data_IF_771762096736
#
_entry.id   IF_771762096736
#
_cell.length_a   1.000
_cell.length_b   1.000
_cell.length_c   1.000
_cell.angle_alpha   90.00
_cell.angle_beta   90.00
_cell.angle_gamma   90.00
#
_symmetry.space_group_name_H-M   'P 1'
#
loop_
_entity.id
_entity.type
_entity.pdbx_description
1 polymer ?
#
# COMPACT_ATOMS: atom_id res chain seq x y z
N UNK A 1 1.55 -21.30 15.56
CA UNK A 1 2.42 -21.39 14.61
C UNK A 1 3.29 -21.01 14.75
N UNK A 2 4.31 -21.92 13.35
CA UNK A 2 6.39 -21.76 12.87
C UNK A 2 6.03 -21.57 11.68
N UNK A 3 7.13 -20.63 11.28
CA UNK A 3 7.48 -19.99 10.02
C UNK A 3 8.30 -19.87 9.86
N UNK A 4 9.69 -20.32 8.78
CA UNK A 4 10.90 -20.17 8.55
C UNK A 4 11.15 -19.69 6.90
N UNK A 5 11.94 -18.79 6.76
CA UNK A 5 12.18 -18.55 5.90
C UNK A 5 14.03 -18.17 5.85
N UNK A 6 14.21 -18.57 4.21
CA UNK A 6 15.58 -18.46 3.80
C UNK A 6 15.37 -18.03 2.81
N UNK A 7 16.01 -16.26 2.77
CA UNK A 7 16.47 -15.62 1.31
C UNK A 7 17.70 -15.29 1.04
N UNK A 8 17.79 -16.02 -0.32
CA UNK A 8 19.41 -15.69 -0.13
C UNK A 8 19.47 -14.93 -1.94
N UNK A 9 20.06 -14.01 -2.05
CA UNK A 9 19.74 -12.48 -2.90
C UNK A 9 21.28 -12.85 -3.65
N UNK A 10 21.45 -12.81 -5.08
CA UNK A 10 23.16 -12.13 -5.51
C UNK A 10 22.78 -11.40 -6.37
N UNK A 11 22.86 -9.86 -6.23
CA UNK A 11 22.76 -9.15 -7.06
C UNK A 11 24.76 -8.76 -7.87
N UNK A 12 23.92 -8.19 -9.23
CA UNK A 12 25.40 -7.72 -9.94
C UNK A 12 24.98 -6.83 -10.43
N UNK A 13 25.99 -5.29 -9.51
CA UNK A 13 24.98 -3.51 -10.73
C UNK A 13 26.58 -3.99 -11.13
N UNK A 14 26.46 -2.93 -12.45
CA UNK A 14 27.16 -3.15 -13.56
C UNK A 14 26.87 -1.25 -13.95
N UNK A 15 28.14 -0.15 -13.43
CA UNK A 15 27.38 0.94 -13.88
C UNK A 15 28.49 0.93 -14.49
N UNK A 16 28.12 2.09 -15.84
CA UNK A 16 28.69 2.60 -16.88
C UNK A 16 28.79 3.58 -17.35
N UNK A 17 28.06 4.27 -16.07
CA UNK A 17 28.17 6.04 -16.09
C UNK A 17 28.98 7.24 -17.26
N UNK A 18 29.86 6.36 -17.35
CA UNK A 18 31.27 7.50 -18.08
C UNK A 18 31.53 6.78 -18.96
N UNK A 19 31.44 6.07 -20.17
CA UNK A 19 32.06 5.57 -21.05
C UNK A 19 32.49 6.47 -21.98
N UNK A 20 33.51 6.69 -22.48
CA UNK A 20 34.83 5.86 -22.47
C UNK A 20 35.80 6.26 -21.53
N UNK A 21 35.45 7.19 -20.57
CA UNK A 21 36.28 7.56 -19.76
C UNK A 21 36.75 6.99 -18.07
N UNK A 22 35.51 6.07 -17.73
CA UNK A 22 35.27 5.43 -16.80
C UNK A 22 35.07 3.87 -16.96
N UNK A 23 35.87 2.86 -17.27
CA UNK A 23 35.53 1.73 -17.37
C UNK A 23 34.00 1.25 -16.93
N UNK A 24 32.97 0.05 -17.56
CA UNK A 24 32.02 -0.11 -17.30
C UNK A 24 32.03 -1.18 -16.07
N UNK A 25 32.18 -0.56 -14.49
CA UNK A 25 32.54 -1.52 -12.78
C UNK A 25 31.50 -2.22 -12.57
N UNK A 26 31.71 -3.95 -12.05
CA UNK A 26 30.25 -4.45 -11.87
C UNK A 26 30.72 -5.13 -10.02
N UNK A 27 29.87 -4.76 -9.22
CA UNK A 27 30.21 -5.04 -7.67
C UNK A 27 29.16 -6.44 -7.63
N UNK A 28 29.50 -7.07 -7.50
CA UNK A 28 28.88 -8.63 -6.51
C UNK A 28 28.11 -8.61 -5.22
N UNK A 29 27.64 -8.62 -4.64
CA UNK A 29 27.06 -8.66 -3.39
C UNK A 29 26.27 -10.20 -3.16
N UNK A 30 26.47 -11.00 -2.22
CA UNK A 30 25.78 -12.24 -1.83
C UNK A 30 24.85 -11.54 -0.51
N UNK A 31 23.97 -11.66 -0.32
CA UNK A 31 23.00 -11.31 0.97
C UNK A 31 22.13 -12.59 1.77
N UNK A 32 22.10 -13.31 2.48
CA UNK A 32 21.39 -14.08 3.00
C UNK A 32 20.75 -13.74 4.40
N UNK A 33 20.12 -14.04 4.49
CA UNK A 33 18.54 -13.72 5.21
C UNK A 33 18.08 -14.88 5.95
N UNK A 34 18.10 -15.20 7.36
CA UNK A 34 17.38 -16.13 8.06
C UNK A 34 16.06 -15.49 8.61
N UNK A 35 15.11 -15.86 8.62
CA UNK A 35 14.19 -15.45 9.43
C UNK A 35 12.98 -16.55 9.82
N UNK A 36 12.95 -16.50 11.38
CA UNK A 36 12.51 -17.71 11.90
C UNK A 36 11.34 -16.74 13.45
N UNK A 37 10.17 -17.26 12.75
CA UNK A 37 9.17 -16.85 13.57
C UNK A 37 7.98 -17.82 14.59
N UNK A 38 7.67 -17.52 15.71
CA UNK A 38 6.96 -18.77 16.11
C UNK A 38 5.68 -17.62 17.32
N UNK A 39 4.67 -18.55 16.87
CA UNK A 39 3.34 -17.64 17.09
C UNK A 39 2.34 -18.66 17.83
N UNK A 40 1.71 -18.32 19.25
CA UNK A 40 0.46 -18.52 20.01
C UNK A 40 -0.31 -17.57 20.06
N UNK A 41 -2.04 -18.07 19.67
CA UNK A 41 -3.07 -17.24 19.79
C UNK A 41 -3.89 -17.72 20.18
N UNK A 42 -4.89 -17.32 20.57
CA UNK A 42 -5.95 -17.72 20.31
C UNK A 42 -7.50 -16.67 20.56
N UNK A 43 -8.31 -16.91 20.57
CA UNK A 43 -9.88 -15.97 20.75
C UNK A 43 -10.89 -16.76 21.38
N UNK A 44 -11.79 -15.86 22.02
CA UNK A 44 -12.76 -16.54 22.96
C UNK A 44 -13.76 -15.43 22.69
N UNK A 45 -15.38 -16.14 22.27
CA UNK A 45 -16.46 -15.09 22.41
C UNK A 45 -17.25 -15.40 23.45
N UNK A 46 -17.75 -14.30 24.20
CA UNK A 46 -18.45 -14.50 25.59
C UNK A 46 -19.86 -13.79 25.11
N UNK A 47 -20.42 -14.37 24.76
CA UNK A 47 -22.54 -14.18 24.90
C UNK A 47 -22.67 -13.65 26.04
N UNK A 48 -22.43 -12.49 26.40
CA UNK A 48 -23.06 -11.70 28.06
C UNK A 48 -24.35 -11.49 28.00
N UNK A 49 -25.05 -11.32 27.20
CA UNK A 49 -26.56 -11.14 27.13
C UNK A 49 -27.18 -11.69 25.38
N UNK A 50 -28.58 -11.81 25.26
CA UNK A 50 -29.00 -12.08 23.90
C UNK A 50 -28.52 -11.53 22.59
N UNK A 51 -28.56 -10.50 22.74
CA UNK A 51 -27.77 -8.95 21.62
C UNK A 51 -26.12 -9.12 22.00
N UNK A 52 -26.01 -9.30 22.82
CA UNK A 52 -24.34 -9.08 23.15
C UNK A 52 -23.59 -9.95 23.15
N UNK A 53 -22.17 -9.55 22.32
CA UNK A 53 -20.48 -10.60 22.18
C UNK A 53 -19.72 -9.63 22.64
N UNK A 54 -19.18 -10.26 23.80
CA UNK A 54 -17.66 -9.99 23.96
C UNK A 54 -16.43 -10.87 23.26
N UNK A 55 -15.32 -10.45 22.33
CA UNK A 55 -14.74 -11.46 21.96
C UNK A 55 -12.92 -10.51 22.54
N UNK A 56 -12.60 -11.45 23.14
CA UNK A 56 -11.61 -11.02 23.73
C UNK A 56 -10.52 -12.31 23.33
N UNK A 57 -9.27 -11.62 22.32
CA UNK A 57 -8.26 -11.94 21.91
C UNK A 57 -6.99 -12.10 22.31
N UNK A 58 -5.40 -12.41 21.80
CA UNK A 58 -4.17 -12.23 22.04
C UNK A 58 -2.82 -13.51 21.08
N UNK A 59 -2.34 -12.92 20.82
CA UNK A 59 -1.27 -13.56 20.03
C UNK A 59 0.31 -12.65 21.02
N UNK A 60 0.99 -14.18 21.15
CA UNK A 60 2.48 -13.98 21.19
C UNK A 60 3.50 -14.32 20.41
N UNK A 61 3.84 -13.46 19.80
CA UNK A 61 5.18 -13.94 18.70
C UNK A 61 6.25 -13.56 18.83
N UNK A 62 6.79 -14.30 18.42
CA UNK A 62 8.38 -14.34 19.15
C UNK A 62 9.37 -14.64 17.29
N UNK A 63 10.25 -13.30 16.94
CA UNK A 63 11.14 -13.44 16.00
C UNK A 63 12.59 -13.52 16.19
N UNK A 64 13.12 -14.06 15.72
CA UNK A 64 15.07 -14.04 15.46
C UNK A 64 14.99 -13.77 13.66
N UNK A 65 15.88 -13.05 13.36
CA UNK A 65 16.13 -12.68 12.21
C UNK A 65 17.81 -12.53 12.25
N UNK A 66 18.23 -13.33 11.05
CA UNK A 66 20.04 -13.30 11.29
C UNK A 66 19.97 -12.75 9.56
N UNK A 67 21.12 -12.07 9.56
CA UNK A 67 21.53 -11.31 8.15
C UNK A 67 23.19 -11.34 7.97
N UNK A 68 23.41 -11.84 6.68
CA UNK A 68 24.68 -12.14 6.04
C UNK A 68 24.61 -11.67 5.45
N UNK A 69 25.42 -10.46 4.94
CA UNK A 69 25.91 -9.81 3.89
C UNK A 69 27.21 -9.88 3.32
N UNK A 70 28.39 -10.25 1.99
CA UNK A 70 28.90 -10.52 1.82
C UNK A 70 29.82 -9.08 0.29
N UNK A 71 30.42 -8.77 0.07
CA UNK A 71 30.26 -7.94 -1.02
C UNK A 71 31.70 -8.35 -1.79
N UNK A 72 32.10 -7.68 -2.95
CA UNK A 72 33.50 -8.17 -3.72
C UNK A 72 34.04 -6.14 -3.20
N UNK A 73 35.18 -6.85 -2.40
CA UNK A 73 35.82 -5.49 -1.72
C UNK A 73 36.87 -4.50 -3.02
N UNK A 74 36.02 -4.73 -4.38
CA UNK A 74 36.64 -3.75 -5.28
C UNK A 74 36.75 -2.45 -5.12
N UNK A 75 37.95 -2.21 -5.33
CA UNK A 75 37.93 -0.74 -4.67
C UNK A 75 38.16 -0.20 -5.62
N UNK A 76 36.85 0.99 -5.69
CA UNK A 76 37.15 2.04 -7.56
C UNK A 76 36.32 3.20 -7.00
N UNK A 77 36.49 4.12 -7.95
CA UNK A 77 35.51 5.66 -7.64
C UNK A 77 34.18 5.67 -7.79
N UNK A 78 33.51 4.44 -7.97
CA UNK A 78 31.98 4.34 -8.59
C UNK A 78 31.71 3.93 -7.08
N UNK A 79 31.90 2.71 -6.48
CA UNK A 79 31.21 1.84 -5.49
C UNK A 79 33.06 1.78 -4.14
N UNK A 80 32.45 2.31 -3.25
CA UNK A 80 33.01 2.78 -1.78
C UNK A 80 33.23 1.25 -1.88
N UNK A 81 34.63 1.17 -0.81
CA UNK A 81 35.03 -0.96 -0.55
C UNK A 81 33.53 -0.97 0.45
N UNK A 82 33.06 -2.29 0.32
CA UNK A 82 32.03 -3.11 0.93
C UNK A 82 32.76 -3.82 1.49
N UNK A 83 32.27 -3.52 2.81
CA UNK A 83 32.80 -5.21 4.11
C UNK A 83 31.75 -6.26 4.08
N UNK A 84 32.32 -7.46 4.85
CA UNK A 84 31.08 -8.52 5.29
C UNK A 84 30.60 -7.51 6.10
N UNK A 85 29.03 -7.97 6.48
CA UNK A 85 28.58 -7.97 7.50
C UNK A 85 27.68 -8.81 8.23
N UNK A 86 27.48 -9.23 9.34
CA UNK A 86 26.24 -9.99 9.48
C UNK A 86 26.45 -9.94 11.02
N UNK A 87 24.93 -9.63 11.20
CA UNK A 87 24.47 -9.29 12.67
C UNK A 87 23.00 -10.14 13.06
N UNK A 88 22.23 -10.62 13.93
CA UNK A 88 21.21 -10.63 14.23
C UNK A 88 20.50 -10.09 15.44
N UNK A 89 19.19 -10.81 15.45
CA UNK A 89 18.50 -9.68 16.14
C UNK A 89 17.14 -10.73 16.46
N UNK A 90 16.54 -10.62 17.89
CA UNK A 90 15.22 -11.56 18.82
C UNK A 90 14.52 -10.13 19.02
N UNK A 91 13.28 -10.58 18.57
CA UNK A 91 12.53 -9.43 19.57
C UNK A 91 10.94 -10.50 19.84
N UNK A 92 10.33 -10.16 20.61
CA UNK A 92 8.88 -10.56 21.44
C UNK A 92 7.85 -9.47 21.34
N UNK A 93 6.51 -10.38 20.91
CA UNK A 93 5.43 -9.18 21.26
C UNK A 93 4.27 -9.46 21.94
N UNK A 94 3.29 -9.02 22.55
CA UNK A 94 1.83 -9.17 22.85
C UNK A 94 0.80 -8.46 21.71
N UNK A 95 0.04 -9.09 21.15
CA UNK A 95 -0.81 -8.37 20.71
C UNK A 95 -2.30 -8.77 21.15
N UNK A 96 -2.86 -8.00 22.40
CA UNK A 96 -4.02 -7.75 22.19
C UNK A 96 -5.21 -7.94 21.44
N UNK A 97 -6.31 -8.47 21.36
CA UNK A 97 -7.79 -8.19 20.87
C UNK A 97 -8.72 -7.93 21.75
N UNK A 98 -9.41 -6.62 21.73
CA UNK A 98 -10.89 -6.89 22.28
C UNK A 98 -11.84 -5.98 21.58
N UNK A 99 -13.33 -6.91 21.45
CA UNK A 99 -13.94 -5.94 20.56
C UNK A 99 -15.79 -6.19 21.48
N UNK A 100 -16.81 -5.38 21.38
CA UNK A 100 -17.84 -5.89 21.93
C UNK A 100 -19.09 -5.54 20.50
N UNK A 101 -19.18 -6.42 20.36
CA UNK A 101 -20.46 -6.30 18.94
C UNK A 101 -22.35 -5.89 20.17
N UNK A 102 -22.94 -5.57 19.49
CA UNK A 102 -24.60 -5.64 20.24
C UNK A 102 -25.42 -5.43 18.75
N UNK A 103 -26.09 -6.43 18.50
CA UNK A 103 -27.12 -7.13 17.56
C UNK A 103 -28.28 -6.09 17.57
N UNK A 104 -28.26 -5.32 17.20
CA UNK A 104 -29.17 -4.34 17.34
C UNK A 104 -30.97 -5.13 17.10
N UNK A 105 -30.93 -5.84 16.22
CA UNK A 105 -31.89 -6.71 15.63
C UNK A 105 -31.26 -7.74 14.41
N UNK A 106 -31.84 -8.97 13.50
CA UNK A 106 -31.44 -9.77 13.12
C UNK A 106 -30.72 -9.26 11.86
N UNK A 107 -30.68 -7.62 11.17
CA UNK A 107 -30.28 -6.82 10.16
C UNK A 107 -29.70 -5.77 10.57
N UNK A 108 -29.49 -5.45 11.61
CA UNK A 108 -28.51 -4.35 12.35
C UNK A 108 -27.53 -4.53 13.45
N UNK A 109 -26.58 -4.38 13.36
CA UNK A 109 -25.12 -4.68 14.35
C UNK A 109 -24.33 -3.25 14.38
N UNK A 110 -23.77 -3.09 15.37
CA UNK A 110 -22.97 -1.97 16.00
C UNK A 110 -21.53 -2.74 16.87
N UNK A 111 -20.26 -2.60 16.45
CA UNK A 111 -19.46 -2.70 17.51
C UNK A 111 -18.55 -2.10 17.42
N UNK A 112 -17.02 -2.05 18.55
CA UNK A 112 -16.65 -1.11 19.03
C UNK A 112 -15.13 -2.49 19.40
N UNK A 113 -13.81 -2.09 18.60
CA UNK A 113 -12.81 -2.80 18.68
C UNK A 113 -11.46 -1.97 19.14
N UNK A 114 -10.90 -2.82 19.80
CA UNK A 114 -8.93 -2.54 19.96
C UNK A 114 -8.47 -3.45 19.32
N UNK A 115 -7.06 -3.69 19.18
CA UNK A 115 -6.64 -4.13 18.42
C UNK A 115 -4.43 -3.68 18.65
N UNK A 116 -4.43 -4.31 19.61
CA UNK A 116 -2.56 -4.17 19.13
C UNK A 116 -2.03 -5.20 17.66
N UNK A 117 -1.05 -4.46 17.08
CA UNK A 117 -0.11 -4.79 16.01
C UNK A 117 0.90 -4.71 16.53
N UNK A 118 1.75 -5.62 15.70
CA UNK A 118 2.76 -5.93 15.79
C UNK A 118 3.87 -6.40 14.09
N UNK A 119 4.77 -5.69 13.88
CA UNK A 119 5.31 -6.00 12.74
C UNK A 119 7.28 -6.15 13.28
N UNK A 120 7.29 -7.42 12.94
CA UNK A 120 8.79 -7.85 13.49
C UNK A 120 10.21 -7.00 12.74
N UNK A 121 11.38 -7.09 13.60
CA UNK A 121 12.57 -6.64 12.86
C UNK A 121 12.66 -6.61 11.59
N UNK A 122 13.50 -5.99 10.59
CA UNK A 122 13.83 -6.00 9.97
C UNK A 122 15.76 -5.64 9.35
N UNK A 123 16.22 -6.41 8.61
CA UNK A 123 17.61 -5.61 7.93
C UNK A 123 17.44 -4.85 6.74
N UNK A 124 17.78 -3.54 6.54
CA UNK A 124 18.08 -3.05 5.39
C UNK A 124 18.84 -3.97 4.37
N UNK A 125 18.28 -4.16 3.09
CA UNK A 125 19.48 -4.66 2.70
C UNK A 125 19.83 -4.08 1.32
N UNK A 126 19.88 -2.74 1.26
CA UNK A 126 20.57 -2.09 0.46
C UNK A 126 21.77 -1.92 0.74
N UNK A 127 22.74 -2.17 -0.05
CA UNK A 127 24.45 -1.88 -0.11
C UNK A 127 24.93 -0.26 0.78
N UNK A 128 23.84 0.69 0.15
CA UNK A 128 24.06 1.60 0.78
C UNK A 128 24.12 1.78 2.14
N UNK A 129 23.24 0.56 3.02
CA UNK A 129 23.02 1.00 4.77
C UNK A 129 23.92 0.08 5.40
N UNK A 130 24.62 -1.02 4.79
CA UNK A 130 25.70 -2.10 5.06
C UNK A 130 24.80 -2.76 6.18
N UNK A 131 23.62 -3.01 5.85
CA UNK A 131 22.89 -3.78 6.71
C UNK A 131 22.00 -3.15 7.77
N UNK A 132 21.75 -2.06 7.67
CA UNK A 132 20.91 -1.15 8.85
C UNK A 132 19.82 -2.25 9.58
N UNK A 133 19.84 -2.16 10.91
CA UNK A 133 19.12 -2.80 12.09
C UNK A 133 17.83 -1.84 11.42
N UNK A 134 16.41 -2.07 11.29
CA UNK A 134 14.92 -1.91 11.58
C UNK A 134 13.93 -1.99 12.92
N UNK A 135 13.94 -1.35 13.41
CA UNK A 135 13.51 -1.70 14.90
C UNK A 135 11.97 -2.41 14.39
N UNK A 136 11.40 -2.96 14.80
CA UNK A 136 9.95 -3.57 15.31
C UNK A 136 8.65 -2.35 14.93
N UNK A 137 7.82 -2.46 14.41
CA UNK A 137 7.13 -1.14 14.45
C UNK A 137 5.57 -2.02 15.29
N UNK A 138 5.27 -1.52 16.47
CA UNK A 138 4.23 -2.21 16.90
C UNK A 138 2.93 -0.88 16.71
N UNK A 139 1.81 -1.15 16.44
CA UNK A 139 0.67 -0.33 16.28
C UNK A 139 -0.55 -0.75 17.55
N UNK A 140 -1.39 0.18 17.57
CA UNK A 140 -2.85 0.19 18.83
C UNK A 140 -3.76 1.16 17.61
N UNK A 141 -4.89 0.49 17.16
CA UNK A 141 -5.78 0.73 16.68
C UNK A 141 -7.41 0.52 17.04
N UNK A 142 -7.71 1.89 17.06
CA UNK A 142 -9.19 1.40 17.64
C UNK A 142 -10.36 1.80 16.22
N UNK A 143 -11.53 0.73 16.31
CA UNK A 143 -12.42 1.01 15.31
C UNK A 143 -13.75 0.65 15.92
N UNK A 144 -14.72 1.14 15.65
CA UNK A 144 -16.22 1.35 15.89
C UNK A 144 -16.99 1.25 14.11
N UNK A 145 -17.75 1.16 14.43
CA UNK A 145 -18.74 0.46 12.66
C UNK A 145 -20.27 0.04 13.20
N UNK A 146 -21.10 0.14 12.02
CA UNK A 146 -22.36 0.06 12.24
C UNK A 146 -22.56 -0.79 10.55
N UNK A 147 -22.97 -2.11 10.67
CA UNK A 147 -23.48 -3.19 9.58
C UNK A 147 -24.64 -3.01 9.24
N UNK A 148 -25.87 -3.22 8.40
CA UNK A 148 -26.93 -2.80 8.40
C UNK A 148 -27.56 -3.37 7.55
N UNK A 149 -28.49 -4.22 7.10
CA UNK A 149 -29.66 -4.57 5.79
C UNK A 149 -30.97 -3.89 6.01
N UNK A 150 -31.52 -3.70 5.00
CA UNK A 150 -32.95 -3.22 4.56
C UNK A 150 -33.00 -3.60 3.33
N UNK A 151 -34.67 -3.25 3.46
CA UNK A 151 -35.19 -3.19 2.12
C UNK A 151 -36.08 -5.17 1.72
N UNK A 152 -35.54 -6.18 2.35
CA UNK A 152 -35.60 -7.57 2.12
C UNK A 152 -33.93 -7.85 1.57
N UNK A 153 -32.66 -6.87 2.21
CA UNK A 153 -31.66 -7.49 1.90
C UNK A 153 -31.16 -6.62 0.75
N UNK A 154 -32.07 -5.81 -0.02
CA UNK A 154 -32.13 -4.97 -1.31
C UNK A 154 -31.13 -3.32 -0.96
N UNK A 155 -30.91 -3.02 0.25
CA UNK A 155 -29.44 -2.15 0.21
C UNK A 155 -29.45 -2.94 1.61
N UNK A 156 -28.10 -2.51 1.47
CA UNK A 156 -26.58 -3.16 2.51
C UNK A 156 -26.08 -1.70 2.88
N UNK A 157 -25.82 -0.94 4.06
CA UNK A 157 -25.00 -0.01 4.37
C UNK A 157 -23.91 -0.28 5.88
N UNK A 158 -22.45 -0.14 5.38
CA UNK A 158 -21.60 -0.65 6.93
C UNK A 158 -20.86 1.13 5.97
N UNK A 159 -20.43 1.08 8.12
CA UNK A 159 -19.91 2.58 8.18
C UNK A 159 -18.73 2.22 9.19
N UNK A 160 -17.69 2.35 8.65
CA UNK A 160 -16.43 2.32 9.76
C UNK A 160 -16.12 3.75 10.51
N UNK A 161 -15.23 4.07 11.50
CA UNK A 161 -14.69 5.02 11.89
C UNK A 161 -13.45 4.36 12.80
N UNK A 162 -12.35 4.76 12.64
CA UNK A 162 -11.11 4.11 13.17
C UNK A 162 -10.54 5.39 13.08
N UNK A 163 -8.72 4.90 13.88
CA UNK A 163 -8.01 5.97 14.43
C UNK A 163 -7.15 4.60 15.05
N UNK A 164 -5.59 4.83 14.01
CA UNK A 164 -4.40 3.86 14.94
C UNK A 164 -3.45 4.69 14.91
N UNK A 165 -2.72 4.38 15.96
CA UNK A 165 -1.64 4.87 16.41
C UNK A 165 0.12 3.59 16.15
N UNK A 166 0.78 4.41 15.75
CA UNK A 166 2.22 2.87 14.94
C UNK A 166 3.43 3.76 15.72
N UNK A 167 4.51 3.34 16.35
CA UNK A 167 5.50 3.18 16.86
C UNK A 167 6.56 2.49 16.14
N UNK A 168 7.83 3.57 15.74
CA UNK A 168 8.99 3.31 15.29
C UNK A 168 8.16 2.59 13.42
N UNK A 169 7.65 3.70 12.46
CA UNK A 169 6.88 2.66 11.54
C UNK A 169 7.91 2.42 10.44
N UNK A 170 7.94 1.17 9.71
CA UNK A 170 8.71 0.82 8.88
C UNK A 170 8.45 1.70 7.91
N UNK A 171 9.32 2.43 7.04
CA UNK A 171 8.80 2.82 5.79
C UNK A 171 10.03 2.86 4.65
N UNK A 172 9.72 2.74 3.57
CA UNK A 172 11.17 3.11 2.99
C UNK A 172 11.21 4.52 1.89
N UNK A 173 12.51 4.99 2.67
CA UNK A 173 13.12 6.49 2.38
C UNK A 173 14.18 6.38 1.56
N UNK A 174 13.94 7.48 0.19
CA UNK A 174 15.48 7.43 -0.71
C UNK A 174 16.86 8.23 -0.17
N UNK A 175 17.65 7.49 -0.14
CA UNK A 175 18.89 8.04 0.69
C UNK A 175 19.93 8.03 -0.22
N UNK A 176 20.72 9.53 -0.41
CA UNK A 176 21.70 9.69 -1.37
C UNK A 176 22.77 9.64 -0.35
N UNK A 177 24.16 8.50 -0.91
CA UNK A 177 24.95 8.49 -0.24
C UNK A 177 25.64 10.03 -0.70
N UNK A 178 26.31 10.77 0.25
CA UNK A 178 27.22 12.53 -0.58
C UNK A 178 28.54 11.81 -1.16
N UNK A 179 28.81 10.61 -0.49
CA UNK A 179 30.27 10.38 -1.00
C UNK A 179 30.24 9.00 -2.58
N UNK A 180 29.07 9.16 -2.54
CA UNK A 180 28.62 8.04 -3.43
C UNK A 180 28.56 8.71 -4.93
N UNK A 181 29.09 8.11 -5.85
CA UNK A 181 28.37 8.59 -7.39
C UNK A 181 27.03 7.91 -7.90
N UNK A 182 26.43 7.00 -6.77
CA UNK A 182 25.27 6.05 -7.54
C UNK A 182 23.84 6.70 -7.80
N UNK A 183 23.10 6.28 -8.15
CA UNK A 183 21.44 6.89 -7.96
C UNK A 183 21.28 6.95 -6.27
N UNK A 184 19.93 7.80 -5.69
CA UNK A 184 19.62 7.24 -4.73
C UNK A 184 19.37 6.12 -4.12
N UNK A 185 19.68 5.48 -3.40
CA UNK A 185 18.46 4.01 -3.31
C UNK A 185 17.53 4.72 -2.08
N UNK A 186 16.42 3.04 -2.27
CA UNK A 186 15.44 3.09 -1.51
C UNK A 186 16.17 2.10 -0.34
N UNK A 187 15.64 2.58 1.19
CA UNK A 187 16.30 2.23 1.99
C UNK A 187 14.77 1.86 2.69
N UNK A 188 15.06 1.03 3.63
CA UNK A 188 14.07 0.72 4.86
C UNK A 188 14.53 1.32 6.15
N UNK A 189 13.51 2.33 6.43
CA UNK A 189 13.99 3.16 7.69
C UNK A 189 12.47 3.02 8.84
N UNK A 190 12.73 3.41 9.94
CA UNK A 190 11.88 3.90 11.09
C UNK A 190 11.48 5.07 10.97
N UNK A 191 10.70 5.87 10.22
CA UNK A 191 10.20 6.94 10.28
C UNK A 191 9.60 7.57 11.73
N UNK A 192 9.66 6.62 12.49
CA UNK A 192 9.26 7.50 14.07
C UNK A 192 8.01 7.23 14.29
N UNK A 193 6.84 8.01 14.85
CA UNK A 193 5.89 7.68 14.78
C UNK A 193 4.43 8.23 13.78
N UNK A 194 3.26 7.59 13.74
CA UNK A 194 2.37 7.73 12.51
C UNK A 194 1.18 7.41 13.60
N UNK A 195 0.16 8.28 12.81
CA UNK A 195 -1.23 8.14 13.20
C UNK A 195 -2.11 8.16 12.07
N UNK A 196 -3.08 7.36 11.87
CA UNK A 196 -4.17 7.36 10.87
C UNK A 196 -5.61 7.69 11.46
N UNK A 197 -6.06 8.22 10.99
CA UNK A 197 -7.72 8.14 11.40
C UNK A 197 -8.54 7.80 10.22
N UNK A 198 -9.84 8.07 10.09
CA UNK A 198 -10.64 7.71 9.08
C UNK A 198 -12.33 7.58 9.36
N UNK A 199 -13.02 7.72 8.39
CA UNK A 199 -14.37 7.04 8.15
C UNK A 199 -14.56 6.25 6.78
N UNK A 200 -15.13 5.35 6.62
CA UNK A 200 -15.74 4.18 5.69
C UNK A 200 -16.48 4.60 5.37
N UNK A 201 -17.48 4.41 3.87
CA UNK A 201 -18.49 4.30 4.16
C UNK A 201 -18.89 3.18 2.72
N UNK A 202 -19.59 2.04 3.54
CA UNK A 202 -19.86 1.36 1.76
C UNK A 202 -21.66 1.04 1.73
N UNK A 203 -22.13 0.86 0.32
CA UNK A 203 -23.23 1.01 -0.12
C UNK A 203 -23.58 -0.39 -0.81
N UNK A 204 -24.22 -1.65 -1.06
CA UNK A 204 -25.13 -2.21 -1.79
C UNK A 204 -26.09 -1.92 -1.75
N UNK A 205 -26.35 -1.50 -3.05
CA UNK A 205 -28.43 -1.08 -3.42
C UNK A 205 -28.31 -2.05 -4.74
N UNK A 206 -29.99 -2.71 -4.79
CA UNK A 206 -30.77 -3.28 -6.00
C UNK A 206 -31.81 -2.65 -5.50
N UNK A 207 -31.92 -1.09 -6.38
CA UNK A 207 -33.34 -0.87 -6.26
C UNK A 207 -34.38 -1.71 -7.08
N UNK A 208 -33.80 -2.67 -7.89
CA UNK A 208 -35.06 -3.62 -8.82
C UNK A 208 -34.22 -4.51 -8.93
N UNK A 209 -34.71 -5.45 -9.39
CA UNK A 209 -34.19 -7.11 -9.63
C UNK A 209 -32.50 -6.72 -11.06
N UNK A 210 -33.51 -5.42 -11.73
CA UNK A 210 -32.22 -5.77 -13.03
C UNK A 210 -31.11 -4.31 -12.71
N UNK A 211 -31.28 -3.81 -11.72
CA UNK A 211 -30.34 -2.69 -11.14
C UNK A 211 -29.47 -3.05 -10.34
N UNK A 212 -28.20 -2.99 -10.10
CA UNK A 212 -27.18 -3.62 -8.81
C UNK A 212 -26.41 -2.19 -8.90
N UNK A 213 -25.83 -1.17 -7.61
CA UNK A 213 -25.17 -0.15 -7.39
C UNK A 213 -24.18 -0.76 -6.49
N UNK A 214 -23.06 -0.61 -6.07
CA UNK A 214 -22.33 -0.91 -5.50
C UNK A 214 -21.23 0.40 -4.65
N UNK A 215 -20.92 0.98 -3.88
CA UNK A 215 -20.13 2.11 -3.75
C UNK A 215 -19.76 2.10 -2.73
N UNK A 216 -18.49 3.00 -2.56
CA UNK A 216 -17.62 3.11 -1.18
C UNK A 216 -17.06 4.25 -1.06
N UNK A 217 -17.10 5.00 -0.05
CA UNK A 217 -16.40 6.11 0.29
C UNK A 217 -15.22 6.21 1.57
N UNK A 218 -14.23 6.38 1.33
CA UNK A 218 -13.51 6.30 2.26
C UNK A 218 -12.62 8.20 2.24
N UNK A 219 -12.58 8.31 3.76
CA UNK A 219 -11.73 9.41 4.07
C UNK A 219 -10.87 9.30 5.14
N UNK A 220 -9.52 9.11 4.67
CA UNK A 220 -8.24 8.86 5.62
C UNK A 220 -7.26 10.09 5.78
N UNK A 221 -6.88 10.58 7.20
CA UNK A 221 -5.84 11.25 7.59
C UNK A 221 -4.81 10.52 8.30
N UNK A 222 -3.61 10.22 7.20
CA UNK A 222 -2.71 10.20 7.63
C UNK A 222 -1.29 10.44 7.70
N UNK A 223 -1.12 10.81 9.07
CA UNK A 223 -0.16 11.77 9.25
C UNK A 223 1.33 11.56 9.90
N UNK A 224 2.74 11.64 9.50
CA UNK A 224 3.79 11.78 10.42
C UNK A 224 3.38 11.98 11.63
N UNK A 225 3.92 11.56 13.03
CA UNK A 225 3.46 12.76 13.97
C UNK A 225 4.60 13.32 14.72
N UNK A 226 5.80 12.15 14.61
CA UNK A 226 6.84 12.31 14.84
C UNK A 226 8.41 12.07 14.36
N UNK A 227 8.87 12.64 13.41
CA UNK A 227 9.86 12.54 12.44
C UNK A 227 10.88 13.40 12.14
N UNK A 228 12.16 14.01 13.32
CA UNK A 228 12.12 14.79 13.21
C UNK A 228 13.93 15.13 12.16
N UNK A 229 14.04 14.23 12.45
CA UNK A 229 15.77 13.70 11.07
C UNK A 229 14.98 12.84 9.92
N UNK A 230 14.36 13.32 9.17
CA UNK A 230 13.77 12.57 7.88
C UNK A 230 14.54 12.87 6.87
N UNK A 231 14.67 12.21 6.18
CA UNK A 231 15.58 12.16 4.43
C UNK A 231 15.16 13.11 3.95
N UNK A 232 16.04 13.78 3.17
CA UNK A 232 15.25 15.09 2.37
C UNK A 232 15.56 14.02 0.28
N UNK A 233 14.97 14.67 -0.38
CA UNK A 233 15.01 14.11 -1.63
C UNK A 233 16.36 14.71 -2.62
N UNK A 234 16.77 14.02 -3.26
CA UNK A 234 17.92 14.25 -4.03
C UNK A 234 17.39 15.84 -4.82
N UNK A 235 16.48 16.05 -5.47
CA UNK A 235 15.98 16.80 -5.78
C UNK A 235 16.01 18.58 -4.69
N UNK A 236 15.36 18.02 -3.21
CA UNK A 236 15.58 19.17 -2.28
C UNK A 236 16.92 19.51 -2.25
N UNK A 237 17.88 18.80 -2.07
CA UNK A 237 19.20 18.52 -1.86
C UNK A 237 19.22 19.65 -3.15
N UNK A 238 19.65 19.71 -4.15
CA UNK A 238 19.77 19.83 -5.83
C UNK A 238 19.50 21.81 -5.42
N UNK A 239 18.06 21.84 -5.17
CA UNK A 239 17.78 23.01 -5.16
C UNK A 239 17.70 24.21 -3.55
N UNK A 240 18.68 23.44 -2.30
CA UNK A 240 19.07 23.87 -1.20
C UNK A 240 18.04 24.14 -0.40
N UNK A 241 17.11 22.91 -0.29
CA UNK A 241 15.63 22.98 0.45
C UNK A 241 16.24 22.56 1.46
N UNK A 242 17.23 21.46 1.36
CA UNK A 242 17.61 20.56 2.48
C UNK A 242 19.00 20.98 3.14
N UNK A 243 19.40 22.20 3.32
CA UNK A 243 21.07 22.62 3.80
C UNK A 243 21.90 21.59 4.85
N UNK A 244 21.06 21.16 5.88
CA UNK A 244 21.85 19.93 6.53
C UNK A 244 21.51 18.69 6.46
N UNK A 245 21.01 18.27 5.26
CA UNK A 245 20.86 16.80 4.66
C UNK A 245 19.70 16.04 5.29
N UNK A 246 18.86 16.77 6.24
CA UNK A 246 17.84 16.14 6.82
C UNK A 246 16.79 17.53 7.17
N UNK A 247 15.40 17.03 7.52
CA UNK A 247 14.84 17.34 7.98
C UNK A 247 13.31 17.23 8.37
N UNK A 248 12.63 18.27 9.63
CA UNK A 248 11.80 17.55 10.07
C UNK A 248 10.75 17.34 9.64
N UNK A 249 9.98 16.21 9.29
CA UNK A 249 9.04 16.05 8.41
C UNK A 249 7.61 15.50 9.47
N UNK A 250 7.88 15.78 10.59
CA UNK A 250 6.53 16.09 11.86
C UNK A 250 5.71 16.72 11.18
N UNK A 251 4.47 15.96 11.26
CA UNK A 251 3.09 16.68 10.32
C UNK A 251 3.04 16.84 8.66
N UNK A 252 3.98 16.15 8.17
CA UNK A 252 3.67 15.79 7.12
C UNK A 252 2.69 14.39 6.37
N UNK A 253 2.07 14.44 5.35
CA UNK A 253 1.26 13.52 4.88
C UNK A 253 2.13 12.09 4.77
N UNK A 254 1.46 10.91 5.48
CA UNK A 254 2.01 9.88 4.76
C UNK A 254 1.96 9.24 3.52
N UNK A 255 3.04 8.76 3.00
CA UNK A 255 2.98 8.32 1.51
C UNK A 255 1.88 7.63 1.04
N UNK A 256 1.51 7.91 -0.31
CA UNK A 256 0.58 6.63 -0.97
C UNK A 256 -0.81 6.63 -0.22
N UNK A 257 -1.38 7.61 0.72
CA UNK A 257 -2.66 7.98 1.21
C UNK A 257 -3.40 9.04 0.78
N UNK A 258 -4.15 9.25 -0.47
CA UNK A 258 -4.85 10.53 -0.63
C UNK A 258 -5.89 10.49 0.61
N UNK A 259 -6.69 12.04 0.69
CA UNK A 259 -7.34 11.39 1.80
C UNK A 259 -8.84 11.19 1.55
N UNK A 260 -8.99 11.17 0.23
CA UNK A 260 -10.31 11.13 -0.16
C UNK A 260 -10.49 10.22 -1.17
N UNK A 261 -10.89 8.69 -1.00
CA UNK A 261 -11.21 7.86 -2.15
C UNK A 261 -12.55 7.19 -2.58
N UNK A 262 -13.13 7.33 -3.73
CA UNK A 262 -14.54 6.99 -3.99
C UNK A 262 -14.28 5.99 -5.23
N UNK A 263 -14.93 4.96 -4.95
CA UNK A 263 -15.39 3.74 -6.18
C UNK A 263 -16.87 3.55 -6.29
N UNK A 264 -17.23 3.98 -7.66
CA UNK A 264 -19.05 3.26 -7.22
C UNK A 264 -18.79 2.44 -8.98
N UNK A 265 -19.77 1.58 -8.60
CA UNK A 265 -19.96 0.59 -9.58
C UNK A 265 -21.84 0.75 -9.83
N UNK A 266 -22.12 0.54 -11.25
CA UNK A 266 -23.36 0.10 -11.58
C UNK A 266 -23.47 -0.89 -12.47
N UNK A 267 -24.76 -2.10 -13.08
CA UNK A 267 -24.98 -2.45 -13.98
C UNK A 267 -26.47 -2.17 -13.57
N UNK A 268 -26.84 -2.19 -15.24
CA UNK A 268 -28.23 -2.08 -15.14
C UNK A 268 -28.70 -3.51 -16.32
N UNK A 269 -29.90 -4.15 -16.07
CA UNK A 269 -30.30 -5.37 -17.04
C UNK A 269 -31.42 -4.45 -17.79
N UNK A 270 -31.12 -5.00 -19.22
CA UNK A 270 -32.39 -4.36 -19.69
C UNK A 270 -33.10 -5.67 -20.27
N UNK A 271 -34.24 -6.40 -19.86
CA UNK A 271 -34.34 -8.02 -20.53
C UNK A 271 -35.40 -7.83 -21.40
N UNK A 272 -34.78 -8.32 -22.40
CA UNK A 272 -35.55 -8.49 -23.88
C UNK A 272 -35.83 -10.26 -23.99
N UNK A 273 -37.72 -9.60 -23.97
CA UNK A 273 -38.47 -11.24 -23.32
C UNK A 273 -38.38 -11.92 -25.25
N UNK A 274 -38.10 -11.44 -26.24
CA UNK A 274 -38.15 -11.71 -27.63
C UNK A 274 -37.09 -11.93 -28.32
N UNK A 275 -36.08 -11.76 -27.39
CA UNK A 275 -34.93 -11.73 -27.84
C UNK A 275 -33.82 -12.92 -27.14
N UNK A 276 -32.95 -13.36 -27.57
CA UNK A 276 -32.30 -14.68 -27.13
C UNK A 276 -31.22 -14.06 -25.88
N UNK A 277 -31.31 -12.90 -25.54
CA UNK A 277 -30.45 -12.13 -25.09
C UNK A 277 -30.45 -10.58 -23.96
N UNK A 278 -29.96 -10.49 -23.09
CA UNK A 278 -30.27 -9.63 -22.39
C UNK A 278 -29.31 -8.52 -22.56
N UNK A 279 -29.70 -7.04 -22.17
CA UNK A 279 -28.65 -5.92 -22.83
C UNK A 279 -28.05 -5.48 -21.35
N UNK A 280 -26.85 -5.55 -20.81
CA UNK A 280 -26.46 -5.18 -19.24
C UNK A 280 -25.49 -3.60 -19.84
N UNK A 281 -25.83 -2.57 -19.20
CA UNK A 281 -25.08 -1.74 -19.42
C UNK A 281 -24.26 -1.63 -17.66
N UNK A 282 -22.99 -1.13 -18.02
CA UNK A 282 -21.94 -1.14 -16.80
C UNK A 282 -21.31 0.11 -16.35
N UNK A 283 -21.41 0.77 -15.91
CA UNK A 283 -20.37 1.48 -15.18
C UNK A 283 -19.28 1.36 -14.08
N UNK A 284 -18.11 2.40 -14.19
CA UNK A 284 -17.41 2.34 -12.87
C UNK A 284 -16.38 3.73 -12.80
N UNK A 285 -17.08 3.90 -11.59
CA UNK A 285 -15.81 5.14 -11.13
C UNK A 285 -14.97 4.76 -10.16
N UNK A 286 -13.49 5.77 -10.32
CA UNK A 286 -13.05 5.72 -9.09
C UNK A 286 -12.67 6.85 -9.35
N UNK A 287 -12.48 7.88 -8.27
CA UNK A 287 -12.20 8.85 -7.82
C UNK A 287 -11.22 8.80 -6.61
N UNK A 288 -9.90 9.93 -6.34
CA UNK A 288 -9.00 9.89 -5.50
C UNK A 288 -8.50 11.33 -5.11
N UNK A 289 -8.55 12.12 -4.46
CA UNK A 289 -7.72 13.12 -3.83
C UNK A 289 -6.49 12.49 -4.43
N UNK A 290 -5.68 13.90 -4.56
CA UNK A 290 -4.19 13.98 -4.24
C UNK A 290 -3.28 13.27 -3.75
N UNK A 291 -1.93 12.59 -3.92
CA UNK A 291 -0.99 11.84 -3.11
C UNK A 291 0.21 12.33 -3.14
N UNK A 292 1.24 12.17 -2.19
CA UNK A 292 2.49 12.13 -2.20
C UNK A 292 3.12 10.79 -2.70
N UNK A 293 4.06 10.47 -3.15
CA UNK A 293 4.79 9.26 -3.37
C UNK A 293 5.96 9.27 -2.37
N UNK A 294 6.50 10.34 -2.04
CA UNK A 294 8.29 10.64 -1.20
C UNK A 294 7.70 10.65 0.32
N UNK A 295 8.14 10.18 1.14
CA UNK A 295 8.26 9.87 2.00
C UNK A 295 8.95 11.39 2.95
N UNK A 296 9.89 12.54 1.93
CA UNK A 296 10.42 13.23 2.00
C UNK A 296 9.87 14.62 2.03
N UNK A 297 8.67 14.64 1.64
CA UNK A 297 7.38 15.44 1.35
C UNK A 297 7.70 16.21 -0.21
N UNK A 298 8.83 15.91 -0.70
CA UNK A 298 8.98 16.47 -2.15
C UNK A 298 7.70 16.90 -3.12
N UNK A 299 7.21 17.77 -3.36
CA UNK A 299 6.06 18.22 -3.58
C UNK A 299 5.88 18.17 -5.16
N UNK A 300 7.16 17.52 -5.94
CA UNK A 300 7.46 17.45 -7.54
C UNK A 300 7.44 15.72 -7.38
N UNK A 301 7.20 14.89 -6.36
CA UNK A 301 6.41 13.79 -6.14
C UNK A 301 5.03 13.41 -5.40
N UNK A 302 4.34 14.59 -6.02
CA UNK A 302 2.83 14.22 -5.94
C UNK A 302 2.16 14.45 -7.71
N UNK A 303 0.96 13.39 -7.20
CA UNK A 303 -0.25 13.15 -7.93
C UNK A 303 -0.88 13.84 -7.44
N UNK A 304 -1.70 14.54 -8.66
CA UNK A 304 -2.96 15.51 -8.11
C UNK A 304 -4.30 14.12 -8.65
N UNK A 305 -5.43 14.92 -7.83
CA UNK A 305 -6.20 14.74 -7.83
C UNK A 305 -7.11 14.24 -9.39
N UNK A 306 -7.18 12.93 -9.29
CA UNK A 306 -7.95 12.32 -10.31
C UNK A 306 -9.37 11.53 -10.45
N UNK A 307 -9.67 11.46 -11.49
CA UNK A 307 -11.22 10.51 -11.80
C UNK A 307 -10.86 9.51 -13.22
N UNK A 308 -11.24 8.49 -13.12
CA UNK A 308 -11.38 7.19 -13.97
C UNK A 308 -12.71 7.00 -13.76
N UNK A 309 -13.41 6.61 -15.16
CA UNK A 309 -14.97 6.69 -15.52
C UNK A 309 -14.48 5.75 -16.90
N UNK A 310 -14.99 3.96 -16.34
CA UNK A 310 -15.56 2.95 -17.42
C UNK A 310 -16.95 2.84 -17.65
N UNK A 311 -17.30 2.30 -18.97
CA UNK A 311 -18.60 1.54 -19.48
C UNK A 311 -18.57 0.56 -20.27
N UNK A 312 -18.92 0.15 -20.02
CA UNK A 312 -19.75 -1.10 -20.82
C UNK A 312 -20.87 -1.53 -21.30
N UNK A 313 -21.50 -2.09 -22.39
CA UNK A 313 -22.71 -2.52 -22.62
C UNK A 313 -22.31 -4.32 -22.95
N UNK A 314 -22.72 -5.00 -22.93
CA UNK A 314 -23.47 -6.72 -23.39
C UNK A 314 -24.46 -6.84 -23.47
N UNK A 315 -24.01 -7.72 -24.72
CA UNK A 315 -24.98 -8.95 -24.78
C UNK A 315 -24.89 -9.85 -23.75
N UNK A 316 -25.64 -10.51 -23.53
CA UNK A 316 -25.65 -11.45 -22.71
C UNK A 316 -26.88 -13.30 -22.88
N UNK A 317 -26.13 -13.78 -23.36
CA UNK A 317 -27.29 -14.85 -23.59
C UNK A 317 -27.88 -15.63 -23.01
N UNK A 318 -29.54 -15.91 -23.19
CA UNK A 318 -30.40 -16.24 -22.01
C UNK A 318 -30.02 -17.91 -21.75
N UNK A 319 -29.72 -18.37 -23.35
CA UNK A 319 -30.26 -19.80 -23.19
C UNK A 319 -28.61 -20.13 -23.30
N UNK A 320 -27.53 -19.84 -24.24
CA UNK A 320 -26.50 -20.15 -24.54
C UNK A 320 -25.09 -19.42 -23.40
N UNK A 321 -24.39 -20.11 -23.08
CA UNK A 321 -23.19 -19.52 -22.35
C UNK A 321 -22.42 -18.21 -22.61
N UNK A 322 -22.79 -17.64 -23.96
CA UNK A 322 -22.29 -16.48 -24.96
C UNK A 322 -22.22 -15.24 -23.82
N UNK A 323 -21.70 -14.41 -24.06
CA UNK A 323 -21.39 -12.79 -23.98
C UNK A 323 -20.56 -11.93 -24.97
N UNK A 324 -20.88 -11.13 -25.22
CA UNK A 324 -20.00 -10.12 -26.23
C UNK A 324 -20.31 -8.24 -25.66
N UNK A 325 -19.24 -8.69 -24.98
CA UNK A 325 -19.16 -6.70 -24.16
C UNK A 325 -18.43 -5.70 -25.09
N UNK A 326 -18.67 -4.90 -25.45
CA UNK A 326 -18.16 -3.73 -25.49
C UNK A 326 -17.75 -2.54 -24.63
N UNK A 327 -16.24 -2.12 -24.28
CA UNK A 327 -16.53 -1.15 -23.34
C UNK A 327 -15.20 0.21 -23.79
N UNK A 328 -15.47 0.83 -23.07
CA UNK A 328 -14.30 1.78 -22.90
C UNK A 328 -13.89 2.46 -21.87
N UNK A 329 -12.48 2.21 -21.53
CA UNK A 329 -11.81 2.47 -20.08
C UNK A 329 -11.80 3.22 -20.01
N UNK A 330 -11.43 4.27 -19.11
CA UNK A 330 -10.82 5.77 -19.13
C UNK A 330 -11.33 6.75 -20.25
N UNK A 331 -12.81 6.53 -20.40
CA UNK A 331 -13.47 7.14 -21.10
C UNK A 331 -13.04 9.12 -21.37
N UNK A 332 -12.52 9.66 -20.39
CA UNK A 332 -12.04 11.07 -20.55
C UNK A 332 -10.42 11.21 -20.69
N UNK A 333 -9.56 10.25 -20.89
CA UNK A 333 -8.52 9.58 -21.23
C UNK A 333 -7.37 10.47 -20.21
N UNK A 334 -7.58 10.64 -18.81
CA UNK A 334 -7.41 10.92 -17.59
C UNK A 334 -6.09 10.86 -17.63
N UNK A 335 -4.68 11.60 -17.74
CA UNK A 335 -3.60 11.16 -17.12
C UNK A 335 -3.20 10.84 -16.01
N UNK A 336 -2.77 9.65 -15.43
CA UNK A 336 -2.08 10.19 -13.83
C UNK A 336 -0.89 9.10 -13.75
N UNK A 337 -0.38 9.15 -12.50
CA UNK A 337 1.05 8.50 -12.51
C UNK A 337 0.55 7.50 -11.36
N UNK A 338 0.95 5.99 -11.14
CA UNK A 338 0.99 5.30 -9.77
C UNK A 338 2.30 5.54 -9.22
N UNK A 339 3.20 6.11 -9.26
CA UNK A 339 4.13 6.29 -8.38
C UNK A 339 5.03 7.30 -9.31
N UNK A 340 5.69 8.43 -8.65
CA UNK A 340 6.60 9.27 -9.29
C UNK A 340 7.22 9.77 -7.88
N UNK A 341 9.09 9.52 -8.16
CA UNK A 341 10.11 9.50 -7.32
C UNK A 341 11.33 10.37 -7.76
N UNK A 342 12.37 10.81 -6.93
CA UNK A 342 13.40 12.25 -7.33
C UNK A 342 14.38 10.81 -8.41
N UNK A 343 14.58 11.48 -9.17
CA UNK A 343 15.91 10.40 -10.15
C UNK A 343 17.15 11.35 -9.26
N UNK A 344 17.85 10.57 -8.83
CA UNK A 344 19.33 11.30 -8.33
C UNK A 344 20.65 11.09 -9.10
N UNK A 345 20.17 10.68 -10.64
CA UNK A 345 21.52 10.45 -11.12
C UNK A 345 22.07 11.68 -11.21
N UNK A 346 23.46 11.54 -11.36
CA UNK A 346 24.80 12.50 -11.20
C UNK A 346 24.11 13.83 -12.38
N UNK A 347 23.68 13.30 -13.34
CA UNK A 347 23.34 13.77 -14.54
C UNK A 347 22.48 14.84 -14.89
N UNK A 348 21.18 14.25 -14.31
CA UNK A 348 19.89 15.20 -13.69
C UNK A 348 20.05 14.96 -12.33
N UNK A 349 20.14 15.87 -11.30
CA UNK A 349 19.97 15.74 -9.88
C UNK A 349 18.89 16.67 -9.71
N UNK A 350 17.76 16.66 -10.46
CA UNK A 350 16.77 17.36 -10.66
C UNK A 350 15.31 16.56 -11.39
N UNK A 351 15.71 15.79 -11.68
CA UNK A 351 14.53 15.13 -12.54
C UNK A 351 13.96 14.01 -11.62
N UNK A 352 12.31 13.75 -12.41
CA UNK A 352 11.76 12.78 -11.65
C UNK A 352 11.55 11.59 -12.24
N UNK A 353 10.83 10.77 -11.93
CA UNK A 353 10.77 9.54 -13.06
C UNK A 353 9.48 9.08 -12.55
N UNK A 354 8.65 9.01 -13.54
CA UNK A 354 7.12 8.78 -13.37
C UNK A 354 6.95 7.61 -13.96
N UNK A 355 5.73 6.62 -13.20
CA UNK A 355 5.40 4.92 -13.75
C UNK A 355 3.89 5.76 -14.02
N UNK A 356 3.51 5.40 -15.51
CA UNK A 356 2.25 5.76 -15.80
C UNK A 356 1.61 4.04 -16.03
N UNK A 357 0.59 3.63 -15.40
CA UNK A 357 -0.16 2.49 -15.23
C UNK A 357 -0.11 2.16 -16.85
N UNK A 358 0.07 0.97 -17.16
CA UNK A 358 -0.45 0.50 -18.81
C UNK A 358 -1.80 0.66 -18.77
N UNK A 359 -3.05 0.99 -18.59
CA UNK A 359 -4.26 1.01 -18.21
C UNK A 359 -4.40 2.42 -17.94
N UNK A 360 -3.66 3.93 -17.72
CA UNK A 360 -3.73 4.91 -17.80
C UNK A 360 -4.21 5.50 -18.86
N UNK A 361 -4.09 4.74 -19.98
CA UNK A 361 -4.39 5.84 -21.38
C UNK A 361 -6.37 5.28 -21.57
N UNK A 362 -7.11 5.98 -22.37
CA UNK A 362 -8.39 5.06 -22.89
C UNK A 362 -7.91 4.04 -23.71
N UNK A 363 -8.42 3.35 -23.28
CA UNK A 363 -8.98 1.97 -24.00
C UNK A 363 -10.40 1.64 -24.62
N UNK A 364 -10.77 1.12 -25.79
CA UNK A 364 -12.01 0.77 -26.02
C UNK A 364 -11.37 -0.92 -27.03
N UNK A 365 -12.65 -1.58 -26.47
CA UNK A 365 -12.46 -2.67 -27.21
C UNK A 365 -13.56 -3.66 -27.06
N UNK A 366 -13.78 -4.76 -27.87
CA UNK A 366 -14.45 -5.69 -28.15
C UNK A 366 -14.09 -7.09 -26.88
N UNK A 367 -15.31 -8.23 -25.93
CA UNK A 367 -14.71 -9.41 -25.14
C UNK A 367 -15.70 -10.06 -26.20
N UNK A 368 -15.30 -11.38 -26.81
CA UNK A 368 -16.17 -12.31 -26.32
C UNK A 368 -16.34 -13.45 -25.56
N UNK A 369 -16.85 -13.82 -25.03
CA UNK A 369 -16.47 -14.80 -23.80
C UNK A 369 -17.82 -16.15 -23.87
N UNK A 370 -17.10 -17.33 -23.85
CA UNK A 370 -18.21 -18.43 -23.82
C UNK A 370 -18.07 -19.55 -22.54
N UNK A 371 -18.92 -19.93 -21.98
CA UNK A 371 -18.90 -20.28 -20.65
C UNK A 371 -19.80 -21.60 -21.34
N UNK A 372 -18.64 -22.93 -21.03
CA UNK A 372 -18.92 -24.22 -21.56
C UNK A 372 -20.04 -24.87 -20.17
#
# INVERSE_FOLDING_TARGET
>A
FYFEQDINTSNATTTSLLEPLVPATTRTSKTDVTGKNVAVFGEVNFNLWQDWQLILGGRYTYDELEYDTSADKTDNLIFPPAGDFSDSVDDSDISPKIAIQWDMNDDAMVYASYVGGYKGPAFDTSLIAGGSYVKPETSDAWETGFKSRWLDNRLIVNFAAFYAKYKNFQAQASVDDPDDLLPASLVLVNAGKVSTQGIELEVIAQPSVDWMITGGVAYTDATIDDYPEGNCSGGQKYRGECPLGFQNLSGGQLPYTPKWKLNLSTNYTIQLDDLPFNVVFGGNLRSQDDVLYGLSQDENTKQEAYTIVDIRATLAGTRDGYRVTAFVKNIFDTNYASLIYANSEVLLPNGYIQYVPKYANRTAGIEVRYDF
#
